data_IF_093286511061
#
_entry.id   IF_093286511061
#
_cell.length_a   1.000
_cell.length_b   1.000
_cell.length_c   1.000
_cell.angle_alpha   90.00
_cell.angle_beta   90.00
_cell.angle_gamma   90.00
#
_symmetry.space_group_name_H-M   'P 1'
#
loop_
_entity.id
_entity.type
_entity.pdbx_description
1 polymer ?
#
# COMPACT_ATOMS: atom_id res chain seq x y z
N UNK A 1 38.00 -10.02 1.75
CA UNK A 1 37.95 -10.80 2.88
C UNK A 1 36.33 -10.36 2.61
N UNK A 2 35.12 -11.68 2.16
CA UNK A 2 34.15 -11.09 1.48
C UNK A 2 33.60 -11.82 2.78
N UNK A 3 33.71 -12.53 3.78
CA UNK A 3 33.08 -13.49 4.87
C UNK A 3 33.00 -11.90 6.32
N UNK A 4 33.99 -11.36 6.53
CA UNK A 4 33.98 -9.73 7.27
C UNK A 4 33.44 -8.87 6.60
N UNK A 5 33.30 -8.92 5.09
CA UNK A 5 32.54 -7.56 4.64
C UNK A 5 31.13 -7.74 4.93
N UNK A 6 30.75 -8.80 4.92
CA UNK A 6 29.28 -9.21 5.33
C UNK A 6 28.84 -9.27 6.49
N UNK A 7 30.05 -9.65 7.33
CA UNK A 7 29.68 -9.24 9.49
C UNK A 7 29.53 -8.14 9.00
N UNK A 8 30.30 -6.92 8.85
CA UNK A 8 30.22 -5.85 9.21
C UNK A 8 29.14 -4.83 8.62
N UNK A 9 28.51 -5.96 7.40
CA UNK A 9 27.14 -5.38 6.81
C UNK A 9 25.88 -5.54 8.01
N UNK A 10 26.06 -6.81 8.89
CA UNK A 10 25.41 -7.33 9.56
C UNK A 10 25.15 -6.32 11.29
N UNK A 11 26.79 -6.02 11.65
CA UNK A 11 26.60 -5.78 12.84
C UNK A 11 26.99 -4.17 12.76
N UNK A 12 27.36 -3.57 12.14
CA UNK A 12 27.47 -1.96 11.79
C UNK A 12 26.16 -1.25 12.14
N UNK A 13 25.38 -1.50 11.45
CA UNK A 13 23.76 -1.02 11.21
C UNK A 13 22.95 -1.43 12.62
N UNK A 14 23.37 -2.07 13.81
CA UNK A 14 22.99 -2.46 14.78
C UNK A 14 22.81 -1.27 15.83
N UNK A 15 21.98 -0.56 15.96
CA UNK A 15 21.70 0.54 16.74
C UNK A 15 22.22 0.02 18.62
N UNK A 16 23.47 1.12 18.81
CA UNK A 16 23.83 0.68 20.30
C UNK A 16 23.19 1.09 21.06
N UNK A 17 21.41 2.22 20.69
CA UNK A 17 20.87 2.76 21.81
C UNK A 17 19.71 3.07 21.44
N UNK A 18 18.62 3.38 22.51
CA UNK A 18 17.19 3.04 22.40
C UNK A 18 16.78 4.26 21.65
N UNK A 19 17.33 5.11 21.63
CA UNK A 19 16.85 6.42 20.88
C UNK A 19 16.02 6.56 19.57
N UNK A 20 16.02 5.38 18.64
CA UNK A 20 15.36 5.57 17.45
C UNK A 20 14.25 5.17 18.25
N UNK A 21 13.87 4.15 19.00
CA UNK A 21 12.62 3.59 19.47
C UNK A 21 11.77 5.24 20.27
N UNK A 22 12.54 5.37 21.24
CA UNK A 22 12.06 6.79 22.19
C UNK A 22 10.96 7.75 21.06
N UNK A 23 12.27 8.35 19.96
CA UNK A 23 11.83 9.57 19.03
C UNK A 23 10.31 8.76 19.19
N UNK A 24 10.51 7.18 18.12
CA UNK A 24 9.08 6.99 17.95
C UNK A 24 8.25 6.92 18.54
N UNK A 25 8.28 6.71 20.03
CA UNK A 25 7.43 6.84 21.05
C UNK A 25 6.59 7.88 21.55
N UNK A 26 7.61 9.26 21.73
CA UNK A 26 7.54 10.68 21.36
C UNK A 26 6.75 11.37 20.69
N UNK A 27 6.76 11.30 19.35
CA UNK A 27 5.38 10.79 17.96
C UNK A 27 4.28 10.25 18.52
N UNK A 28 4.88 9.26 18.83
CA UNK A 28 3.56 8.48 19.02
C UNK A 28 2.53 9.32 20.28
N UNK A 29 3.12 9.43 21.26
CA UNK A 29 2.29 10.03 22.38
C UNK A 29 1.42 11.32 21.78
N UNK A 30 2.39 12.47 21.03
CA UNK A 30 1.72 13.66 20.44
C UNK A 30 0.30 13.09 19.68
N UNK A 31 0.54 12.01 19.43
CA UNK A 31 -0.75 11.55 18.07
C UNK A 31 -1.67 10.42 19.03
N UNK A 32 -1.44 10.35 20.14
CA UNK A 32 -2.10 9.03 21.15
C UNK A 32 -2.93 9.65 21.98
N UNK A 33 -1.89 10.68 22.73
CA UNK A 33 -2.58 10.87 23.76
C UNK A 33 -3.17 12.70 24.40
N UNK A 34 -2.18 13.58 23.39
CA UNK A 34 -2.46 14.86 23.65
C UNK A 34 -3.32 15.59 22.60
N UNK A 35 -3.80 15.24 21.77
CA UNK A 35 -4.75 15.45 20.67
C UNK A 35 -6.35 14.75 21.18
N UNK A 36 -6.01 13.98 22.09
CA UNK A 36 -6.84 12.88 22.79
C UNK A 36 -7.54 11.70 21.40
N UNK A 37 -7.14 11.52 20.55
CA UNK A 37 -6.95 10.89 19.15
C UNK A 37 -7.02 9.31 20.21
N UNK A 38 -7.91 8.34 20.77
CA UNK A 38 -8.03 7.51 21.18
C UNK A 38 -8.03 6.41 20.36
N UNK A 39 -6.75 6.56 19.40
CA UNK A 39 -6.09 5.34 18.75
C UNK A 39 -5.82 4.20 19.17
N UNK A 40 -5.82 3.16 18.62
CA UNK A 40 -5.14 1.90 19.40
C UNK A 40 -4.53 1.68 19.06
N UNK A 41 -3.47 1.19 19.77
CA UNK A 41 -1.92 0.63 19.73
C UNK A 41 -1.47 -0.12 18.43
N UNK A 42 -2.11 -0.80 17.44
CA UNK A 42 -2.29 -1.60 16.76
C UNK A 42 -2.23 -0.83 15.28
N UNK A 43 -3.35 0.65 15.36
CA UNK A 43 -3.34 1.54 14.38
C UNK A 43 -2.35 2.35 14.32
N UNK A 44 -1.89 2.52 15.56
CA UNK A 44 -0.56 3.52 16.05
C UNK A 44 0.62 2.66 15.24
N UNK A 45 1.20 1.34 15.44
CA UNK A 45 2.00 1.23 15.09
C UNK A 45 2.10 0.88 13.22
N UNK A 46 0.74 0.43 12.68
CA UNK A 46 0.58 0.54 11.39
C UNK A 46 1.16 2.31 11.10
N UNK A 47 0.59 3.21 11.30
CA UNK A 47 0.88 4.17 10.99
C UNK A 47 2.14 5.05 11.29
N UNK A 48 3.02 4.30 12.02
CA UNK A 48 4.30 4.65 12.71
C UNK A 48 5.16 3.96 11.25
N UNK A 49 4.67 2.55 11.13
CA UNK A 49 5.33 2.43 9.85
C UNK A 49 5.29 2.81 8.66
N UNK A 50 3.56 3.59 8.06
CA UNK A 50 3.59 3.62 7.06
C UNK A 50 4.31 5.25 7.13
N UNK A 51 4.43 5.68 8.15
CA UNK A 51 5.33 7.02 7.63
C UNK A 51 6.57 6.77 7.56
N UNK A 52 7.08 5.73 7.97
CA UNK A 52 8.44 5.62 8.11
C UNK A 52 8.78 5.05 6.60
N UNK A 53 8.21 4.24 6.12
CA UNK A 53 7.73 3.65 4.95
C UNK A 53 7.95 4.97 3.67
N UNK A 54 7.30 6.10 3.80
CA UNK A 54 6.73 7.29 3.37
C UNK A 54 8.55 7.61 3.35
N UNK A 55 9.01 7.96 4.37
CA UNK A 55 10.27 8.73 4.59
C UNK A 55 11.41 8.12 3.63
N UNK A 56 11.47 7.05 3.94
CA UNK A 56 12.36 6.33 3.20
C UNK A 56 12.69 6.21 1.54
N UNK A 57 11.60 7.08 1.03
CA UNK A 57 11.51 7.01 -0.17
C UNK A 57 10.60 6.62 -0.71
N UNK A 58 9.80 5.34 0.14
CA UNK A 58 8.35 5.47 -0.94
C UNK A 58 7.26 5.98 -1.07
N UNK A 59 7.44 6.70 -1.84
CA UNK A 59 6.83 8.16 -2.49
C UNK A 59 4.77 7.38 -3.00
N UNK A 60 3.88 7.62 -2.13
CA UNK A 60 2.45 7.32 -2.22
C UNK A 60 1.78 7.80 -3.70
N UNK A 61 1.88 7.01 -4.82
CA UNK A 61 1.51 7.58 -6.01
C UNK A 61 0.33 7.32 -6.34
N UNK A 62 -0.99 8.26 -5.59
CA UNK A 62 -2.12 8.04 -5.98
C UNK A 62 -3.10 7.62 -7.59
N UNK A 63 -1.65 8.27 -8.30
CA UNK A 63 -2.12 8.55 -9.43
C UNK A 63 -1.36 7.07 -10.46
N UNK A 64 -1.12 5.90 -9.76
CA UNK A 64 -0.29 5.09 -10.54
C UNK A 64 -1.48 4.36 -10.92
N UNK A 65 -1.69 3.53 -12.14
CA UNK A 65 -2.56 3.09 -12.10
C UNK A 65 -3.90 3.70 -13.08
N UNK A 66 -3.82 5.31 -12.98
CA UNK A 66 -4.64 6.09 -14.13
C UNK A 66 -3.94 6.62 -15.09
N UNK A 67 -2.95 6.39 -15.33
CA UNK A 67 -2.09 6.67 -17.23
C UNK A 67 -3.15 6.15 -18.20
N UNK A 68 -3.26 7.51 -19.00
CA UNK A 68 -4.11 7.34 -20.30
C UNK A 68 -3.98 6.12 -20.83
N UNK A 69 -2.62 5.49 -20.61
CA UNK A 69 -2.51 4.34 -21.29
C UNK A 69 -2.77 3.16 -20.62
N UNK A 70 -2.83 3.46 -19.00
CA UNK A 70 -3.23 2.47 -18.75
C UNK A 70 -5.04 1.64 -18.33
N UNK A 71 -5.22 3.07 -18.31
CA UNK A 71 -7.33 3.66 -19.00
C UNK A 71 -7.71 2.75 -20.14
N UNK A 72 -6.76 3.23 -21.38
CA UNK A 72 -7.16 2.26 -22.47
C UNK A 72 -6.79 1.45 -22.26
N UNK A 73 -5.90 0.54 -22.38
CA UNK A 73 -5.55 -0.94 -21.89
C UNK A 73 -6.67 -1.48 -21.47
N UNK A 74 -7.25 -1.18 -20.11
CA UNK A 74 -8.37 -1.56 -19.02
C UNK A 74 -9.81 -1.76 -20.06
N UNK A 75 -10.47 -0.20 -21.04
CA UNK A 75 -11.82 -0.60 -21.86
C UNK A 75 -11.02 -1.27 -23.22
N UNK A 76 -9.86 -1.69 -23.82
CA UNK A 76 -9.53 -2.00 -24.85
C UNK A 76 -10.03 -3.74 -24.73
N UNK A 77 -9.44 -4.42 -23.20
CA UNK A 77 -9.36 -5.52 -22.66
C UNK A 77 -11.08 -5.85 -22.10
N UNK A 78 -11.80 -4.61 -21.49
CA UNK A 78 -13.32 -4.78 -21.25
C UNK A 78 -14.38 -4.87 -22.82
N UNK A 79 -13.65 -4.50 -23.86
CA UNK A 79 -14.38 -4.44 -24.82
C UNK A 79 -14.14 -4.83 -25.81
N UNK A 80 -13.00 -6.17 -25.62
CA UNK A 80 -12.21 -7.38 -26.26
C UNK A 80 -12.60 -8.58 -25.40
N UNK A 81 -13.63 -8.34 -24.00
CA UNK A 81 -14.01 -8.99 -23.76
C UNK A 81 -15.39 -9.32 -24.60
N UNK A 82 -15.82 -10.45 -25.03
CA UNK A 82 -17.26 -10.81 -25.94
C UNK A 82 -18.05 -10.24 -25.78
N UNK A 83 -18.75 -9.27 -25.77
CA UNK A 83 -20.00 -8.52 -25.71
C UNK A 83 -20.92 -9.63 -25.41
N UNK A 84 -21.52 -10.38 -24.15
CA UNK A 84 -22.70 -10.93 -23.95
C UNK A 84 -23.77 -10.50 -23.83
N UNK A 85 -23.86 -9.25 -24.45
CA UNK A 85 -24.97 -8.70 -24.85
C UNK A 85 -25.47 -9.48 -25.92
N UNK A 86 -26.65 -10.41 -26.38
CA UNK A 86 -27.32 -10.66 -26.96
C UNK A 86 -27.25 -9.93 -28.35
N UNK A 87 -27.08 -9.94 -29.74
CA UNK A 87 -27.08 -9.31 -30.82
C UNK A 87 -28.83 -9.55 -30.86
N UNK A 88 -29.22 -10.52 -30.44
CA UNK A 88 -31.24 -10.86 -30.60
C UNK A 88 -31.95 -10.85 -29.15
N UNK A 89 -32.75 -9.65 -29.49
CA UNK A 89 -33.46 -9.54 -28.27
C UNK A 89 -34.01 -11.17 -27.51
N UNK A 90 -34.87 -12.13 -28.96
CA UNK A 90 -35.18 -13.46 -28.72
C UNK A 90 -33.93 -13.75 -27.68
N UNK A 91 -33.10 -14.25 -28.08
CA UNK A 91 -31.86 -14.70 -27.47
C UNK A 91 -31.73 -14.41 -25.91
N UNK A 92 -31.50 -13.63 -25.60
CA UNK A 92 -31.88 -12.58 -24.22
C UNK A 92 -33.31 -13.07 -23.21
N UNK A 93 -34.17 -12.99 -24.04
CA UNK A 93 -35.42 -13.21 -23.33
C UNK A 93 -35.36 -14.91 -22.96
N UNK A 94 -34.63 -15.52 -23.69
CA UNK A 94 -34.64 -17.07 -23.47
C UNK A 94 -34.19 -17.37 -22.35
N UNK A 95 -32.71 -16.81 -22.33
CA UNK A 95 -31.59 -16.62 -21.09
C UNK A 95 -32.02 -16.25 -19.88
N UNK A 96 -33.07 -15.24 -19.57
CA UNK A 96 -33.99 -15.03 -18.53
C UNK A 96 -34.64 -15.50 -17.90
N UNK A 97 -35.34 -16.85 -18.83
CA UNK A 97 -36.32 -17.81 -18.68
C UNK A 97 -36.05 -18.98 -17.76
N UNK A 98 -34.59 -19.29 -17.21
CA UNK A 98 -34.52 -20.69 -16.63
C UNK A 98 -34.56 -19.86 -14.91
#
# INVERSE_FOLDING_TARGET
YPTLFLAALDYLPIQGSAVPCERVFSSAKETMTDHRNRIAELLMEQLQMLKFSMKNGTHLDFTAGTSEKEVLQFLEEATAAPENVPADVHTYIQSLSL
#
